data_IF_930124561234
#
_entry.id   IF_930124561234
#
_cell.length_a   1.000
_cell.length_b   1.000
_cell.length_c   1.000
_cell.angle_alpha   90.00
_cell.angle_beta   90.00
_cell.angle_gamma   90.00
#
_symmetry.space_group_name_H-M   'P 1'
#
loop_
_entity.id
_entity.type
_entity.pdbx_description
1 polymer ?
#
# COMPACT_ATOMS: atom_id res chain seq x y z
N UNK A 1 -18.70 -4.99 7.69
CA UNK A 1 -18.05 -5.57 5.95
C UNK A 1 -16.55 -5.90 6.37
N UNK A 2 -15.65 -6.92 6.90
CA UNK A 2 -14.34 -6.19 7.06
C UNK A 2 -13.70 -6.30 5.15
N UNK A 3 -12.79 -5.30 5.35
CA UNK A 3 -12.51 -4.44 4.46
C UNK A 3 -10.68 -5.37 3.69
N UNK A 4 -10.67 -5.85 2.55
CA UNK A 4 -9.23 -6.18 2.21
C UNK A 4 -8.70 -5.23 2.04
N UNK A 5 -7.38 -4.92 2.21
CA UNK A 5 -6.26 -4.06 2.24
C UNK A 5 -4.84 -4.97 1.96
N UNK A 6 -4.09 -4.04 0.99
CA UNK A 6 -2.88 -4.17 0.91
C UNK A 6 -2.28 -3.00 1.68
N UNK A 7 -0.85 -3.67 2.23
CA UNK A 7 -0.51 -2.38 2.88
C UNK A 7 1.06 -2.01 2.25
N UNK A 8 1.17 -1.11 1.62
CA UNK A 8 3.08 -1.30 0.64
C UNK A 8 3.56 -0.59 1.88
N UNK A 9 4.99 -0.85 2.53
CA UNK A 9 6.00 -0.77 3.33
C UNK A 9 7.16 -0.33 2.16
N UNK A 10 7.53 1.16 2.37
CA UNK A 10 8.52 1.45 1.37
C UNK A 10 9.93 2.24 2.44
N UNK A 11 11.31 2.33 1.99
CA UNK A 11 12.15 3.26 2.78
C UNK A 11 11.62 4.28 1.79
N UNK A 12 12.27 5.42 2.92
CA UNK A 12 12.61 6.62 2.56
C UNK A 12 11.13 7.37 2.77
N UNK A 13 10.89 8.97 2.21
CA UNK A 13 10.38 9.35 2.12
C UNK A 13 9.66 9.64 0.40
N UNK A 14 8.60 9.63 -0.01
CA UNK A 14 8.79 10.20 -1.42
C UNK A 14 8.47 12.06 -1.63
N UNK A 15 9.48 12.17 -2.15
CA UNK A 15 9.51 13.97 -2.19
C UNK A 15 7.89 13.91 -3.58
N UNK A 16 7.65 14.41 -4.26
CA UNK A 16 7.03 15.25 -5.27
C UNK A 16 7.28 14.05 -6.47
N UNK A 17 8.47 14.08 -6.68
CA UNK A 17 8.76 13.14 -8.22
C UNK A 17 8.79 11.95 -7.88
N UNK A 18 9.54 11.59 -6.51
CA UNK A 18 9.25 9.94 -6.43
C UNK A 18 8.09 9.51 -6.47
N UNK A 19 6.84 10.28 -5.51
CA UNK A 19 4.99 9.89 -5.57
C UNK A 19 4.66 10.14 -7.39
N UNK A 20 4.74 11.04 -7.99
CA UNK A 20 4.49 10.79 -9.12
C UNK A 20 5.11 9.55 -10.19
N UNK A 21 6.69 9.37 -10.29
CA UNK A 21 6.81 7.92 -10.55
C UNK A 21 6.04 6.92 -10.28
N UNK A 22 5.82 6.98 -8.91
CA UNK A 22 4.71 5.86 -8.53
C UNK A 22 3.39 5.84 -8.78
N UNK A 23 2.85 7.42 -9.25
CA UNK A 23 1.50 7.42 -9.40
C UNK A 23 1.73 6.96 -11.32
N UNK A 24 2.55 7.36 -11.67
CA UNK A 24 2.84 6.63 -13.48
C UNK A 24 3.05 5.47 -13.43
N UNK A 25 3.31 4.46 -12.43
CA UNK A 25 3.39 3.41 -12.79
C UNK A 25 1.84 2.48 -11.99
N UNK A 26 1.76 2.91 -11.40
CA UNK A 26 0.31 2.72 -11.03
C UNK A 26 -0.55 2.94 -12.46
N UNK A 27 -0.53 4.14 -12.83
CA UNK A 27 -1.74 4.47 -13.81
C UNK A 27 -1.39 3.64 -15.35
N UNK A 28 -0.22 3.04 -15.36
CA UNK A 28 -0.23 2.07 -16.47
C UNK A 28 -0.69 0.90 -16.25
N UNK A 29 -0.81 1.10 -15.07
CA UNK A 29 -1.40 -0.66 -14.60
C UNK A 29 -3.06 -0.94 -14.53
N UNK A 30 -3.37 0.70 -15.02
CA UNK A 30 -4.98 0.96 -14.92
C UNK A 30 -5.65 1.57 -13.61
N UNK A 31 -4.82 2.01 -12.91
CA UNK A 31 -5.16 3.24 -11.40
C UNK A 31 -4.57 4.39 -11.63
N UNK A 32 -5.21 5.33 -11.77
CA UNK A 32 -5.03 6.93 -12.13
C UNK A 32 -5.69 7.69 -10.93
N UNK A 33 -4.54 8.93 -10.65
CA UNK A 33 -5.15 9.59 -9.45
C UNK A 33 -5.94 10.28 -10.44
N UNK A 34 -5.70 11.00 -11.46
CA UNK A 34 -6.87 11.21 -12.07
C UNK A 34 -7.87 10.72 -12.27
N UNK A 35 -9.40 11.64 -12.19
CA UNK A 35 -10.47 10.97 -12.47
C UNK A 35 -10.94 10.82 -13.68
N UNK A 36 -11.48 9.98 -14.37
CA UNK A 36 -11.32 10.03 -15.49
C UNK A 36 -11.95 10.57 -16.34
N UNK A 37 -13.31 10.93 -16.11
CA UNK A 37 -14.50 12.04 -16.63
C UNK A 37 -14.33 13.20 -15.75
N UNK A 38 -14.29 13.25 -14.48
CA UNK A 38 -14.39 15.00 -13.93
C UNK A 38 -13.01 15.57 -14.04
N UNK A 39 -11.58 15.24 -14.09
CA UNK A 39 -10.52 16.28 -14.66
C UNK A 39 -10.43 16.32 -12.95
N UNK A 40 -8.91 15.91 -12.61
CA UNK A 40 -7.99 16.12 -11.51
C UNK A 40 -8.16 15.15 -10.53
N UNK A 41 -7.88 15.08 -9.44
CA UNK A 41 -7.86 13.98 -8.54
C UNK A 41 -8.47 14.21 -6.97
N UNK A 42 -8.63 13.74 -6.11
CA UNK A 42 -9.57 13.40 -5.16
C UNK A 42 -8.62 13.03 -4.34
N UNK A 43 -9.27 13.94 -2.57
CA UNK A 43 -8.35 13.77 -1.64
C UNK A 43 -9.57 13.26 -0.55
N UNK A 44 -10.21 12.75 0.17
CA UNK A 44 -10.22 12.51 1.50
C UNK A 44 -10.40 13.52 2.73
N UNK A 45 -11.14 14.24 3.18
CA UNK A 45 -10.75 14.60 4.58
C UNK A 45 -11.39 14.31 5.87
N UNK A 46 -10.75 14.70 6.76
CA UNK A 46 -10.72 13.92 8.17
C UNK A 46 -12.54 13.40 8.59
N UNK A 47 -13.15 13.89 7.92
CA UNK A 47 -15.22 13.12 8.07
C UNK A 47 -15.26 11.97 6.64
N UNK A 48 -13.91 11.87 5.65
CA UNK A 48 -14.48 10.71 4.65
C UNK A 48 -15.26 11.74 3.23
N UNK A 49 -14.82 13.02 3.28
CA UNK A 49 -15.86 13.71 2.10
C UNK A 49 -14.76 13.93 1.21
N UNK A 50 -15.10 14.14 -0.11
CA UNK A 50 -14.46 13.86 -1.27
C UNK A 50 -14.53 15.56 -1.84
N UNK A 51 -12.86 16.08 -1.60
CA UNK A 51 -12.20 17.30 -1.66
C UNK A 51 -11.50 17.21 -2.67
N UNK A 52 -11.82 17.77 -4.69
CA UNK A 52 -11.17 17.80 -5.40
C UNK A 52 -10.25 18.64 -5.80
N UNK A 53 -8.95 18.43 -5.93
CA UNK A 53 -8.25 19.08 -6.03
C UNK A 53 -7.01 18.59 -7.82
N UNK A 54 -5.96 19.71 -8.31
CA UNK A 54 -5.48 19.05 -8.66
C UNK A 54 -4.35 18.30 -9.27
N UNK A 55 -4.36 17.31 -9.82
CA UNK A 55 -3.16 15.96 -9.33
C UNK A 55 -1.59 16.66 -8.81
N UNK A 56 -1.13 17.81 -9.71
CA UNK A 56 -0.21 18.13 -8.98
C UNK A 56 -0.28 18.91 -7.69
N UNK A 57 -1.38 19.30 -7.27
CA UNK A 57 -1.60 19.96 -5.37
C UNK A 57 -1.54 18.09 -4.95
N UNK A 58 -1.70 17.49 -5.52
CA UNK A 58 -2.12 15.97 -4.51
C UNK A 58 -0.87 15.78 -4.44
N UNK A 59 0.25 15.55 -5.30
CA UNK A 59 1.12 15.00 -5.31
C UNK A 59 2.73 16.18 -4.91
N UNK A 60 2.54 17.50 -4.82
CA UNK A 60 2.96 18.05 -4.33
C UNK A 60 2.42 17.69 -2.16
N UNK A 61 1.72 17.95 -1.64
CA UNK A 61 0.80 17.77 -0.29
C UNK A 61 1.37 16.59 0.18
N UNK A 62 1.40 14.97 -0.67
CA UNK A 62 2.33 14.02 -0.51
C UNK A 62 3.95 14.08 -0.51
N UNK A 63 4.95 14.89 -1.44
CA UNK A 63 6.13 15.78 -1.44
C UNK A 63 6.29 15.91 -0.23
N UNK A 64 5.59 17.15 0.22
CA UNK A 64 5.61 17.84 1.61
C UNK A 64 5.69 16.92 2.82
N UNK A 65 5.19 15.91 2.76
CA UNK A 65 5.19 15.40 4.49
C UNK A 65 4.19 15.72 5.51
N UNK A 66 3.51 16.84 5.06
CA UNK A 66 2.96 17.60 6.42
C UNK A 66 2.14 16.43 7.13
N UNK A 67 1.51 15.27 6.78
CA UNK A 67 0.59 14.42 7.59
C UNK A 67 0.13 13.62 7.06
N UNK A 68 -0.76 12.65 7.23
CA UNK A 68 -0.86 11.06 7.01
C UNK A 68 -2.17 12.07 5.72
N UNK A 69 -2.15 11.47 4.53
CA UNK A 69 -2.95 11.46 3.10
C UNK A 69 -4.09 10.47 3.22
N UNK A 70 -5.65 11.14 2.83
CA UNK A 70 -5.98 9.55 2.20
C UNK A 70 -6.59 10.11 0.68
N UNK A 71 -6.20 9.41 0.18
CA UNK A 71 -6.41 9.48 -1.64
C UNK A 71 -7.10 8.99 -1.90
N UNK A 72 -7.78 9.46 -3.61
CA UNK A 72 -8.61 8.53 -4.47
C UNK A 72 -7.80 7.62 -5.86
N UNK A 73 -7.62 6.65 -6.08
CA UNK A 73 -7.37 5.77 -7.11
C UNK A 73 -8.03 5.55 -8.19
N UNK A 74 -8.23 5.92 -9.52
CA UNK A 74 -9.35 5.33 -9.90
C UNK A 74 -9.12 4.24 -11.00
N UNK A 75 -10.13 2.99 -10.49
CA UNK A 75 -9.83 1.73 -11.88
C UNK A 75 -10.88 2.32 -12.93
N UNK A 76 -12.08 3.09 -12.48
CA UNK A 76 -12.93 3.51 -13.70
C UNK A 76 -13.53 4.96 -13.47
N UNK A 77 -14.62 5.13 -14.03
CA UNK A 77 -15.46 6.28 -13.28
C UNK A 77 -16.38 6.24 -12.09
N UNK A 78 -16.92 5.15 -11.79
CA UNK A 78 -17.35 4.58 -10.94
C UNK A 78 -16.74 3.58 -9.59
N UNK A 79 -15.58 3.57 -9.79
CA UNK A 79 -14.93 2.72 -9.18
C UNK A 79 -13.75 3.51 -8.87
N UNK A 80 -13.10 3.60 -7.19
CA UNK A 80 -12.30 4.18 -6.96
C UNK A 80 -11.54 3.00 -5.63
N UNK A 81 -10.24 3.42 -5.40
CA UNK A 81 -8.89 2.60 -4.50
C UNK A 81 -8.83 4.09 -3.72
N UNK A 82 -9.32 3.90 -2.20
CA UNK A 82 -8.94 4.68 -1.12
C UNK A 82 -7.61 4.26 -1.12
N UNK A 83 -6.70 5.09 -0.79
CA UNK A 83 -5.63 4.88 -0.51
C UNK A 83 -4.81 6.25 0.31
N UNK A 84 -4.41 5.73 1.42
CA UNK A 84 -3.85 6.12 2.84
C UNK A 84 -2.47 6.13 2.71
N UNK A 85 -1.76 7.63 2.59
CA UNK A 85 -0.60 7.86 2.72
C UNK A 85 -0.30 8.13 3.86
N UNK A 86 0.95 7.05 4.66
CA UNK A 86 1.28 7.61 6.11
C UNK A 86 2.74 7.42 6.35
N UNK A 87 3.37 8.31 7.66
CA UNK A 87 4.90 8.05 7.83
C UNK A 87 4.88 7.24 9.05
N UNK A 88 5.36 6.32 9.45
CA UNK A 88 5.59 4.89 10.76
C UNK A 88 6.59 5.07 11.22
N UNK A 89 7.66 5.49 10.44
CA UNK A 89 9.24 5.66 11.19
C UNK A 89 9.72 6.86 9.94
N UNK A 90 10.96 7.42 11.10
CA UNK A 90 11.40 8.46 10.14
C UNK A 90 11.99 8.27 8.28
N UNK A 91 12.41 7.26 8.55
CA UNK A 91 12.50 5.97 6.95
C UNK A 91 11.78 5.41 6.32
N UNK A 92 10.68 5.33 7.20
CA UNK A 92 9.21 4.26 6.47
C UNK A 92 8.38 4.88 6.44
N UNK A 93 7.78 4.81 5.15
CA UNK A 93 6.46 5.38 4.59
C UNK A 93 5.45 3.85 4.03
N UNK A 94 3.89 4.23 4.33
CA UNK A 94 3.23 2.88 4.31
C UNK A 94 2.14 3.92 3.53
N UNK A 95 1.92 3.19 2.43
CA UNK A 95 0.22 2.96 1.33
C UNK A 95 -0.65 1.61 1.78
N UNK A 96 -1.61 2.28 1.72
CA UNK A 96 -2.37 0.94 1.96
C UNK A 96 -3.45 1.49 1.06
N UNK A 97 -3.73 0.29 0.62
CA UNK A 97 -4.62 0.71 -0.86
C UNK A 97 -6.29 -0.40 0.01
N UNK A 98 -7.28 0.15 0.25
CA UNK A 98 -8.49 -0.19 0.67
C UNK A 98 -9.50 -1.47 -0.77
N UNK A 99 -9.49 -2.27 -0.69
CA UNK A 99 -10.14 -3.04 -1.68
C UNK A 99 -11.37 -3.57 -0.70
N UNK A 100 -11.88 -3.42 -0.14
CA UNK A 100 -13.30 -3.44 -0.01
C UNK A 100 -14.53 -3.21 -0.51
N UNK A 101 -15.56 -4.11 -0.54
CA UNK A 101 -16.91 -3.54 -1.56
C UNK A 101 -16.44 -4.11 -3.07
N UNK A 102 -14.94 -4.18 -3.52
CA UNK A 102 -14.81 -4.27 -4.44
C UNK A 102 -15.72 -5.84 -5.68
N UNK A 103 -15.82 -6.08 -6.55
CA UNK A 103 -15.63 -7.11 -7.34
C UNK A 103 -14.48 -8.32 -7.62
N UNK A 104 -14.44 -9.16 -7.58
CA UNK A 104 -13.21 -10.24 -7.69
C UNK A 104 -12.76 -9.69 -8.62
N UNK A 105 -12.69 -9.48 -10.15
CA UNK A 105 -12.19 -8.92 -11.23
C UNK A 105 -11.71 -7.57 -10.58
N UNK A 106 -12.55 -6.54 -9.95
CA UNK A 106 -11.58 -5.31 -9.74
C UNK A 106 -10.84 -5.95 -9.00
N UNK A 107 -11.09 -6.28 -7.48
CA UNK A 107 -9.59 -6.89 -6.41
C UNK A 107 -8.39 -7.36 -7.44
N UNK A 108 -9.12 -8.24 -7.97
CA UNK A 108 -7.47 -8.52 -9.06
C UNK A 108 -7.04 -7.73 -9.47
N UNK A 109 -7.66 -7.04 -10.73
CA UNK A 109 -6.79 -6.18 -11.77
C UNK A 109 -6.02 -4.26 -10.38
N UNK A 110 -7.00 -4.68 -9.17
CA UNK A 110 -6.02 -3.49 -8.06
C UNK A 110 -5.14 -4.08 -7.54
N UNK A 111 -4.99 -5.32 -7.04
CA UNK A 111 -4.34 -5.92 -6.12
C UNK A 111 -2.63 -6.60 -7.68
N UNK A 112 -3.24 -7.14 -8.70
CA UNK A 112 -1.95 -6.93 -9.99
C UNK A 112 -0.75 -5.60 -9.80
N UNK A 113 -2.16 -4.32 -10.09
CA UNK A 113 -1.89 -3.05 -10.61
C UNK A 113 -0.02 -2.83 -9.01
N UNK A 114 -0.70 -3.05 -8.02
CA UNK A 114 -0.23 -2.80 -6.87
C UNK A 114 1.26 -3.83 -6.74
N UNK A 115 1.04 -5.14 -7.20
CA UNK A 115 2.09 -5.85 -7.16
C UNK A 115 3.07 -5.39 -8.41
N UNK A 116 2.44 -4.85 -9.38
CA UNK A 116 3.52 -4.36 -10.06
C UNK A 116 4.56 -3.32 -9.98
N UNK A 117 3.66 -2.48 -9.25
CA UNK A 117 4.41 -1.31 -8.22
C UNK A 117 5.92 -1.62 -7.87
N UNK A 118 5.36 -2.51 -6.95
CA UNK A 118 6.26 -3.06 -5.94
C UNK A 118 7.40 -4.05 -7.06
N UNK A 119 7.41 -4.53 -7.79
CA UNK A 119 8.34 -5.09 -8.26
C UNK A 119 9.45 -4.31 -9.34
N UNK A 120 8.80 -2.89 -9.70
CA UNK A 120 9.60 -2.32 -9.57
C UNK A 120 10.27 -1.59 -8.93
N UNK A 121 9.57 -1.25 -7.81
CA UNK A 121 10.02 -0.19 -6.74
C UNK A 121 10.85 -1.52 -5.42
N UNK A 122 11.26 -2.61 -6.07
CA UNK A 122 11.76 -3.56 -5.07
C UNK A 122 12.94 -2.83 -4.47
N UNK A 123 13.88 -2.23 -4.95
CA UNK A 123 15.11 -2.26 -4.45
C UNK A 123 14.86 -1.11 -2.78
N UNK A 124 12.90 -0.40 -2.67
CA UNK A 124 12.74 0.41 -1.78
C UNK A 124 11.80 -0.14 -0.93
N UNK A 125 11.24 -1.17 -1.77
CA UNK A 125 10.24 -2.23 -0.65
C UNK A 125 10.71 -2.68 0.56
N UNK A 126 10.26 -1.79 1.82
CA UNK A 126 10.38 -3.23 2.82
C UNK A 126 9.62 -4.20 2.77
N UNK A 127 7.88 -4.42 2.91
CA UNK A 127 7.37 -5.06 2.46
C UNK A 127 5.94 -5.23 1.75
N UNK A 128 5.25 -5.67 1.83
CA UNK A 128 3.78 -5.89 1.42
C UNK A 128 2.70 -6.68 2.20
N UNK A 129 2.10 -5.50 2.81
CA UNK A 129 1.10 -7.13 3.85
C UNK A 129 -0.18 -6.92 3.09
N UNK A 130 -0.70 -7.83 2.78
CA UNK A 130 -1.71 -8.72 2.55
C UNK A 130 -2.80 -9.43 3.15
N UNK A 131 -4.02 -8.36 3.73
CA UNK A 131 -4.77 -9.06 4.74
C UNK A 131 -6.69 -9.17 3.85
N UNK A 132 -6.93 -9.82 3.06
CA UNK A 132 -8.09 -9.85 2.87
C UNK A 132 -9.12 -9.98 3.48
N UNK A 133 -9.39 -10.27 4.62
CA UNK A 133 -9.41 -10.61 5.92
C UNK A 133 -10.11 -8.50 6.56
N UNK A 134 -8.93 -8.27 6.34
CA UNK A 134 -9.33 -6.66 7.67
C UNK A 134 -8.90 -7.02 8.52
N UNK A 135 -8.51 -7.98 9.27
CA UNK A 135 -9.00 -8.34 10.56
C UNK A 135 -7.67 -8.06 11.47
N UNK A 136 -6.53 -7.88 11.33
CA UNK A 136 -5.25 -7.06 12.04
C UNK A 136 -5.38 -5.48 11.70
N UNK A 137 -5.17 -4.69 13.30
CA UNK A 137 -4.98 -3.15 13.59
C UNK A 137 -3.98 -3.10 13.09
N UNK A 138 -4.22 -1.59 12.41
CA UNK A 138 -3.06 -1.04 11.91
C UNK A 138 -1.78 -0.84 12.47
N UNK A 139 -2.07 -0.13 14.02
CA UNK A 139 -0.59 -0.64 14.85
C UNK A 139 0.09 -1.77 15.02
N UNK A 140 -0.54 -3.02 14.77
CA UNK A 140 -0.39 -4.36 14.59
C UNK A 140 0.71 -4.73 13.66
N UNK A 141 0.14 -4.34 12.38
CA UNK A 141 0.86 -4.38 11.29
C UNK A 141 2.18 -3.81 11.19
N UNK A 142 1.92 -2.40 11.63
CA UNK A 142 3.02 -1.67 11.81
C UNK A 142 4.31 -2.14 12.70
N UNK A 143 4.27 -2.56 13.97
CA UNK A 143 4.94 -3.08 14.67
C UNK A 143 5.61 -4.84 14.07
N UNK A 144 4.79 -5.36 13.47
CA UNK A 144 5.23 -6.80 12.70
C UNK A 144 6.49 -6.01 11.57
N UNK A 145 6.03 -5.37 10.87
CA UNK A 145 7.11 -4.75 9.42
C UNK A 145 8.21 -4.17 10.11
N UNK A 146 8.03 -3.16 11.02
CA UNK A 146 9.33 -2.82 11.61
C UNK A 146 9.79 -2.85 12.20
N UNK A 147 9.36 -3.78 13.51
CA UNK A 147 9.88 -4.08 14.57
C UNK A 147 9.91 -5.92 14.64
N UNK A 148 9.71 -6.36 13.82
CA UNK A 148 9.70 -8.14 13.66
C UNK A 148 8.54 -8.57 15.15
N UNK A 149 7.88 -7.64 15.71
CA UNK A 149 6.44 -8.00 16.58
C UNK A 149 5.65 -8.82 16.01
N UNK A 150 5.76 -9.70 16.29
CA UNK A 150 3.86 -10.58 16.04
C UNK A 150 2.66 -10.12 16.70
N UNK A 151 1.97 -9.67 16.24
CA UNK A 151 0.64 -9.31 16.70
C UNK A 151 0.40 -10.46 18.08
N UNK A 152 -0.34 -9.95 18.83
CA UNK A 152 -0.70 -10.80 19.77
C UNK A 152 -2.41 -11.30 19.47
N UNK A 153 -3.28 -10.41 18.75
CA UNK A 153 -4.37 -10.29 18.10
C UNK A 153 -4.73 -11.04 16.59
N UNK A 154 -5.37 -10.76 15.66
CA UNK A 154 -5.08 -11.80 14.14
C UNK A 154 -4.17 -11.29 13.80
N UNK A 155 -3.82 -12.17 12.50
CA UNK A 155 -2.77 -11.73 12.11
C UNK A 155 -2.87 -11.27 10.47
N UNK A 156 -2.33 -11.00 9.92
CA UNK A 156 -2.69 -10.66 8.50
C UNK A 156 -2.18 -11.96 7.46
N UNK A 157 -3.29 -12.53 6.65
CA UNK A 157 -3.17 -13.59 5.91
C UNK A 157 -1.62 -13.50 5.35
N UNK A 158 -0.86 -12.97 4.84
CA UNK A 158 0.39 -13.04 3.98
C UNK A 158 1.03 -12.04 4.57
N UNK A 159 2.40 -11.59 4.80
CA UNK A 159 3.37 -10.56 4.66
C UNK A 159 4.41 -11.14 3.26
N UNK A 160 5.17 -10.49 2.18
CA UNK A 160 5.93 -10.43 1.11
C UNK A 160 6.72 -9.56 1.88
N UNK A 161 8.44 -10.15 2.09
CA UNK A 161 8.93 -9.36 2.55
C UNK A 161 10.16 -9.40 1.19
N UNK A 162 11.33 -8.47 1.40
CA UNK A 162 12.53 -9.01 0.06
C UNK A 162 13.17 -10.25 0.70
N UNK A 163 13.34 -10.78 0.14
CA UNK A 163 14.12 -12.12 -0.32
C UNK A 163 15.38 -11.80 0.48
N UNK A 164 16.10 -11.22 0.32
CA UNK A 164 17.41 -10.42 0.59
C UNK A 164 17.36 -10.06 1.77
N UNK A 165 16.45 -9.81 2.41
CA UNK A 165 16.51 -9.12 3.76
C UNK A 165 15.98 -10.18 4.53
N UNK A 166 15.06 -11.08 4.42
CA UNK A 166 14.77 -12.41 5.28
C UNK A 166 15.77 -12.75 6.46
N UNK A 167 16.89 -12.76 6.00
CA UNK A 167 17.77 -13.42 7.21
C UNK A 167 18.04 -12.21 8.17
N UNK A 168 17.08 -10.68 8.44
CA UNK A 168 17.82 -9.57 9.43
C UNK A 168 16.41 -9.95 9.94
N UNK A 169 15.12 -10.52 9.72
CA UNK A 169 13.88 -10.37 10.81
C UNK A 169 14.22 -11.85 11.26
N UNK A 170 14.75 -12.62 11.56
CA UNK A 170 14.68 -13.62 12.12
C UNK A 170 13.50 -14.14 12.80
N UNK A 171 13.33 -13.40 13.99
CA UNK A 171 11.82 -13.62 14.53
C UNK A 171 10.58 -13.78 14.05
N UNK A 172 10.53 -12.59 12.92
CA UNK A 172 8.98 -12.73 12.36
C UNK A 172 8.83 -14.39 11.35
N UNK A 173 10.18 -15.07 11.33
CA UNK A 173 9.71 -16.26 10.73
C UNK A 173 9.61 -17.65 11.54
N UNK A 174 9.38 -16.97 12.77
CA UNK A 174 9.64 -18.20 14.51
C UNK A 174 8.12 -19.01 13.88
N UNK A 175 8.39 -19.98 13.30
CA UNK A 175 7.09 -20.94 13.26
C UNK A 175 6.08 -20.34 11.63
N UNK A 176 6.98 -19.62 10.89
CA UNK A 176 6.01 -19.29 9.79
C UNK A 176 6.21 -20.43 8.84
N UNK A 177 5.19 -20.44 7.49
CA UNK A 177 5.66 -20.85 5.84
C UNK A 177 6.40 -19.96 5.29
N UNK A 178 7.79 -20.05 4.42
CA UNK A 178 8.02 -19.32 4.16
C UNK A 178 8.57 -20.08 2.16
N UNK A 179 7.59 -19.21 1.51
CA UNK A 179 8.21 -19.19 0.13
C UNK A 179 8.33 -18.19 -1.02
N UNK A 180 9.59 -18.42 -1.41
CA UNK A 180 10.49 -17.71 -2.32
C UNK A 180 9.48 -17.56 -3.75
N UNK A 181 8.88 -17.07 -3.70
CA UNK A 181 8.01 -16.16 -5.53
C UNK A 181 9.06 -16.19 -6.49
N UNK A 182 9.76 -15.68 -6.48
CA UNK A 182 11.27 -16.01 -7.60
C UNK A 182 11.52 -14.79 -8.11
N UNK A 183 10.61 -13.84 -7.97
CA UNK A 183 10.85 -12.37 -8.15
C UNK A 183 11.54 -11.33 -6.78
N UNK A 184 12.43 -11.69 -6.27
CA UNK A 184 13.04 -11.01 -5.42
C UNK A 184 12.10 -10.78 -3.73
N UNK A 185 10.62 -11.40 -4.09
CA UNK A 185 10.04 -11.56 -2.66
C UNK A 185 9.96 -12.50 -2.15
N UNK A 186 9.66 -12.65 -0.98
CA UNK A 186 9.17 -14.30 -0.42
C UNK A 186 7.80 -14.03 0.31
N UNK A 187 6.98 -14.33 0.37
CA UNK A 187 6.20 -14.70 1.04
C UNK A 187 6.15 -15.67 2.20
N UNK A 188 5.33 -14.93 3.66
CA UNK A 188 6.14 -15.46 4.92
C UNK A 188 4.17 -15.51 5.16
N UNK A 189 3.61 -16.84 5.87
CA UNK A 189 2.87 -17.14 6.10
C UNK A 189 2.62 -17.70 7.68
N UNK A 190 1.97 -17.66 8.92
CA UNK A 190 1.17 -18.16 10.00
C UNK A 190 0.33 -19.19 10.31
#
# INVERSE_FOLDING_TARGET
MLETYLSWYREGRMDESAFRSVTDHLARSGLTVEHPVLGGGTLLDVVGEQVKLPVGRILELVGLSLGPLCMQFWLSADTDVVCDVRYVAPDTQVLTFVLGGFTEGEREQATDAVQRLILRELDRTVALLVDPGGETPDEDADALVLYGRLPTGPRPDRVQFRTDRLSTIPTVLAGAEVTDLGNGLSTVRW
#
